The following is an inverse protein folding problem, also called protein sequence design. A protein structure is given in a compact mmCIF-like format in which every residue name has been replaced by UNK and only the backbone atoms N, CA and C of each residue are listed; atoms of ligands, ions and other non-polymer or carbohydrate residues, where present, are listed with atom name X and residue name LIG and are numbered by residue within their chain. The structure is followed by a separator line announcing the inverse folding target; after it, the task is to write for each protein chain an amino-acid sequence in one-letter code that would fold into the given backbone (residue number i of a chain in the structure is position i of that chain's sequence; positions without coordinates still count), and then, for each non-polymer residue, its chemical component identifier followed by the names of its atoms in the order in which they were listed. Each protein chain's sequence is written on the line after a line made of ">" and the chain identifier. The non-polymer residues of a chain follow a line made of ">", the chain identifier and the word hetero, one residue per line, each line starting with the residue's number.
data_IF_081015824979
#
_entry.id   IF_081015824979
#
_cell.length_a   1.000
_cell.length_b   1.000
_cell.length_c   1.000
_cell.angle_alpha   90.00
_cell.angle_beta   90.00
_cell.angle_gamma   90.00
#
_symmetry.space_group_name_H-M   'P 1'
#
loop_
_entity.id
_entity.type
_entity.pdbx_description
1 polymer ?
#
# COMPACT_ATOMS: atom_id res chain seq x y z
N UNK A 1 0.67 13.68 0.49
CA UNK A 1 1.40 15.03 1.09
C UNK A 1 1.36 16.09 0.93
N UNK A 2 1.43 16.17 -0.62
CA UNK A 2 1.52 17.90 -1.02
C UNK A 2 0.51 18.93 -0.51
N UNK A 3 -1.12 18.56 -0.50
CA UNK A 3 -1.40 19.22 0.27
C UNK A 3 -1.44 19.49 2.16
N UNK A 4 -1.10 18.21 2.75
CA UNK A 4 -0.49 17.90 4.02
C UNK A 4 0.36 18.95 4.29
N UNK A 5 1.47 19.34 3.59
CA UNK A 5 2.60 20.21 3.16
C UNK A 5 2.45 21.63 2.98
N UNK A 6 2.01 21.57 1.80
CA UNK A 6 1.34 23.35 1.27
C UNK A 6 0.10 23.78 1.47
N UNK A 7 -1.07 23.36 2.08
CA UNK A 7 -2.32 24.12 2.62
C UNK A 7 -2.53 24.48 3.85
N UNK A 8 -1.39 24.26 4.60
CA UNK A 8 -1.13 24.74 6.39
C UNK A 8 -1.54 23.76 6.62
N UNK A 9 -1.63 23.95 8.14
CA UNK A 9 -2.15 22.92 9.30
C UNK A 9 -3.90 21.76 9.44
N UNK A 10 -3.68 20.70 8.77
CA UNK A 10 -4.84 20.42 8.61
C UNK A 10 -4.83 18.93 9.65
N UNK A 11 -5.17 19.05 10.87
CA UNK A 11 -5.22 17.64 11.95
C UNK A 11 -6.46 16.54 11.30
N UNK A 12 -7.61 17.08 10.95
CA UNK A 12 -8.48 16.00 10.56
C UNK A 12 -7.87 15.61 9.40
N UNK A 13 -7.22 16.30 8.03
CA UNK A 13 -6.69 15.39 7.26
C UNK A 13 -5.22 14.50 7.60
N UNK A 14 -4.54 14.87 8.68
CA UNK A 14 -3.21 13.75 8.62
C UNK A 14 -3.95 12.59 9.68
N UNK A 15 -4.94 12.73 10.89
CA UNK A 15 -5.83 11.94 10.68
C UNK A 15 -6.06 10.90 10.18
N UNK A 16 -6.68 11.35 9.52
CA UNK A 16 -7.29 10.46 8.58
C UNK A 16 -6.09 9.77 7.61
N UNK A 17 -5.29 10.12 7.47
CA UNK A 17 -4.06 9.41 6.86
C UNK A 17 -3.47 8.14 7.53
N UNK A 18 -3.42 8.41 8.93
CA UNK A 18 -2.64 7.83 10.09
C UNK A 18 -2.68 6.25 10.04
N UNK A 19 -4.12 5.69 9.31
CA UNK A 19 -3.95 4.31 9.67
C UNK A 19 -3.03 3.62 8.40
N UNK A 20 -3.45 4.36 7.18
CA UNK A 20 -2.10 4.06 5.78
C UNK A 20 -0.88 4.39 6.59
N UNK A 21 -0.38 5.24 6.92
CA UNK A 21 0.70 5.47 7.56
C UNK A 21 1.14 4.32 8.26
N UNK A 22 0.46 3.71 9.26
CA UNK A 22 0.82 2.89 10.64
C UNK A 22 0.65 1.30 9.14
N UNK A 23 -0.38 1.52 8.74
CA UNK A 23 -0.21 0.01 8.02
C UNK A 23 0.93 -0.11 6.85
N UNK A 24 1.59 1.18 6.58
CA UNK A 24 2.92 1.04 5.55
C UNK A 24 3.79 0.56 6.36
N UNK A 25 4.27 0.82 7.60
CA UNK A 25 5.39 0.27 8.53
C UNK A 25 5.02 -0.57 9.55
N UNK A 26 3.72 -1.52 9.30
CA UNK A 26 3.47 -2.65 9.77
C UNK A 26 5.47 -3.41 10.20
N UNK A 27 5.05 -3.51 9.11
CA UNK A 27 7.10 -4.50 8.70
C UNK A 27 7.99 -3.17 8.03
N UNK A 28 9.13 -3.02 8.33
CA UNK A 28 9.74 -2.83 7.83
C UNK A 28 9.91 -2.04 6.06
N UNK A 29 9.84 -0.76 5.85
CA UNK A 29 9.64 -0.37 4.69
C UNK A 29 10.93 -0.74 4.10
N UNK A 30 10.75 -1.17 2.91
CA UNK A 30 9.18 -1.05 1.66
C UNK A 30 8.22 -2.54 1.58
N UNK A 31 8.54 -3.37 2.85
CA UNK A 31 7.39 -4.40 2.59
C UNK A 31 5.51 -4.50 2.26
N UNK A 32 5.36 -3.00 2.73
CA UNK A 32 4.52 -2.52 3.03
C UNK A 32 4.01 -1.99 1.86
N UNK A 33 5.04 -0.66 1.29
CA UNK A 33 4.62 0.04 -0.30
C UNK A 33 5.09 -1.34 -1.47
N UNK A 34 5.43 -1.64 -1.35
CA UNK A 34 5.75 -3.01 -2.82
C UNK A 34 4.36 -3.51 -2.77
N UNK A 35 4.17 -4.25 -1.76
CA UNK A 35 2.50 -4.86 -1.60
C UNK A 35 1.34 -4.04 -2.17
N UNK A 36 0.89 -2.64 -1.41
CA UNK A 36 0.37 -1.62 -2.00
C UNK A 36 0.31 -1.32 -3.14
N UNK A 37 1.41 -1.23 -3.58
CA UNK A 37 1.56 -0.27 -5.29
C UNK A 37 1.12 -1.67 -6.09
N UNK A 38 1.53 -3.06 -5.78
CA UNK A 38 1.10 -4.29 -6.06
C UNK A 38 -0.27 -4.78 -6.44
N UNK A 39 -1.01 -4.36 -5.23
CA UNK A 39 -2.75 -4.44 -5.02
C UNK A 39 -3.27 -2.89 -5.66
N UNK A 40 -2.57 -1.62 -6.21
CA UNK A 40 -2.87 -0.68 -7.03
C UNK A 40 -3.03 -0.78 -8.37
N UNK A 41 -2.17 -2.14 -9.10
CA UNK A 41 -1.95 -2.97 -10.05
C UNK A 41 -0.84 -2.05 -11.00
N UNK A 42 -0.07 -0.84 -10.18
CA UNK A 42 1.08 0.06 -10.92
C UNK A 42 2.64 -0.58 -10.55
N UNK A 43 2.56 -1.68 -10.24
CA UNK A 43 3.98 -2.41 -10.41
C UNK A 43 3.93 -4.38 -10.45
N UNK A 44 3.96 -4.46 -10.80
CA UNK A 44 4.01 -6.32 -10.77
C UNK A 44 4.19 -6.65 -9.03
N UNK A 45 3.71 -7.61 -9.19
CA UNK A 45 4.03 -8.32 -7.44
C UNK A 45 5.37 -9.56 -7.25
N UNK A 46 6.63 -8.20 -7.82
CA UNK A 46 7.83 -9.36 -7.80
C UNK A 46 8.30 -8.72 -6.61
N UNK A 47 9.03 -9.32 -5.83
CA UNK A 47 9.61 -9.23 -4.33
C UNK A 47 11.32 -9.54 -4.82
N UNK A 48 12.31 -8.87 -4.54
CA UNK A 48 13.64 -9.09 -4.30
C UNK A 48 14.10 -9.56 -2.83
N UNK A 49 14.45 -10.72 -2.24
CA UNK A 49 14.56 -11.14 -1.26
C UNK A 49 15.43 -10.28 -0.53
N UNK A 50 15.55 -9.87 0.54
CA UNK A 50 14.97 -10.70 1.94
C UNK A 50 13.51 -10.20 1.98
N UNK A 51 12.99 -9.30 1.11
CA UNK A 51 11.57 -8.64 1.36
C UNK A 51 10.40 -10.09 0.67
N UNK A 52 9.45 -9.99 1.74
CA UNK A 52 8.08 -10.77 1.47
C UNK A 52 7.24 -9.76 1.13
N UNK A 53 6.06 -10.21 0.49
CA UNK A 53 4.87 -9.48 0.48
C UNK A 53 4.00 -9.08 1.51
N UNK A 54 3.11 -8.94 2.35
CA UNK A 54 1.93 -9.10 3.69
C UNK A 54 1.36 -10.00 3.13
N UNK A 55 0.72 -10.59 4.66
CA UNK A 55 -0.22 -11.77 4.42
C UNK A 55 -1.75 -11.56 3.87
N UNK A 56 -2.00 -11.99 3.36
CA UNK A 56 -3.83 -11.92 2.78
C UNK A 56 -4.94 -10.88 3.60
N UNK A 57 -4.42 -11.27 5.29
CA UNK A 57 -5.72 -10.37 5.96
C UNK A 57 -5.05 -9.07 5.82
N UNK A 58 -3.68 -8.56 5.92
CA UNK A 58 -3.16 -7.20 5.84
C UNK A 58 -3.62 -6.66 4.00
N UNK A 59 -3.60 -7.36 3.83
CA UNK A 59 -4.00 -7.43 1.76
C UNK A 59 -5.63 -6.68 1.66
N UNK A 60 -6.15 -7.40 2.65
CA UNK A 60 -7.86 -7.28 2.85
C UNK A 60 -8.09 -5.87 3.49
N UNK A 61 -7.12 -5.51 4.41
CA UNK A 61 -7.33 -4.23 5.52
C UNK A 61 -6.90 -3.20 4.70
N UNK A 62 -5.79 -3.56 3.45
CA UNK A 62 -5.39 -2.08 1.84
C UNK A 62 -6.52 -2.11 1.83
N UNK A 63 -6.94 -3.07 0.98
CA UNK A 63 -8.62 -2.55 0.05
C UNK A 63 -9.44 -1.84 1.11
N UNK A 64 -10.23 -2.28 2.22
CA UNK A 64 -10.58 -1.30 2.82
C UNK A 64 -10.40 -0.15 2.88
N UNK A 65 -9.05 0.35 3.22
CA UNK A 65 -8.45 1.84 3.80
C UNK A 65 -8.60 2.38 2.21
N UNK A 66 -8.26 1.79 1.39
CA UNK A 66 -8.30 2.66 -0.09
C UNK A 66 -10.03 3.19 -0.23
N UNK A 67 -10.61 2.33 -0.09
CA UNK A 67 -12.04 2.55 -0.15
C UNK A 67 -12.72 3.66 0.83
N UNK A 68 -12.22 3.88 1.82
CA UNK A 68 -12.43 4.46 3.18
C UNK A 68 -11.59 6.20 2.63
N UNK A 69 -10.53 5.98 2.14
CA UNK A 69 -9.73 7.36 1.75
C UNK A 69 -10.11 7.69 0.50
N UNK A 70 -10.35 6.98 -0.33
CA UNK A 70 -11.44 7.53 -1.61
C UNK A 70 -10.25 7.39 -2.91
N UNK A 71 -10.64 5.59 -3.74
CA UNK A 71 -9.31 5.03 -4.90
C UNK A 71 -8.65 6.30 -5.55
N UNK A 72 -9.93 8.09 -6.03
CA UNK A 72 -9.13 8.27 -6.50
C UNK A 72 -7.91 9.55 -5.94
N UNK A 73 -7.36 9.00 -5.00
CA UNK A 73 -6.33 9.75 -4.19
C UNK A 73 -5.28 8.90 -4.48
N UNK A 74 -5.50 7.70 -4.85
CA UNK A 74 -4.57 6.72 -4.79
C UNK A 74 -3.85 6.67 -6.10
N UNK A 75 -2.51 6.55 -6.59
CA UNK A 75 -1.99 6.47 -7.68
C UNK A 75 -2.30 5.17 -8.68
N UNK A 76 -2.73 5.26 -9.82
CA UNK A 76 -2.88 4.25 -11.57
C UNK A 76 -4.29 4.29 -11.24
N UNK A 77 -4.80 3.48 -12.10
CA UNK A 77 -6.67 3.78 -12.74
C UNK A 77 -7.06 1.97 -12.16
N UNK A 78 -6.28 1.30 -11.86
CA UNK A 78 -7.06 -0.26 -11.95
C UNK A 78 -7.54 -0.45 -10.71
N UNK A 79 -8.61 -0.65 -10.11
CA UNK A 79 -9.65 -1.16 -9.29
C UNK A 79 -7.98 -1.74 -8.34
N UNK A 80 -8.29 -1.69 -6.91
CA UNK A 80 -7.40 -2.44 -5.85
C UNK A 80 -7.93 -3.63 -5.62
N UNK A 81 -6.65 -4.44 -5.80
CA UNK A 81 -7.05 -6.42 -5.59
C UNK A 81 -6.58 -6.61 -4.50
N UNK A 82 -6.81 -7.31 -3.79
CA UNK A 82 -6.33 -7.79 -2.60
C UNK A 82 -5.09 -9.09 -3.11
N UNK A 83 -5.24 -9.61 -3.80
CA UNK A 83 -4.28 -10.52 -4.87
C UNK A 83 -4.26 -11.99 -3.85
N UNK A 84 -3.54 -12.86 -4.69
CA UNK A 84 -3.80 -14.04 -4.02
C UNK A 84 -2.23 -14.21 -3.66
N UNK A 85 -1.71 -15.29 -2.97
CA UNK A 85 -0.16 -15.31 -1.88
C UNK A 85 -0.15 -15.92 -3.66
N UNK A 86 -0.32 -16.91 -4.35
CA UNK A 86 0.32 -17.18 -6.05
C UNK A 86 0.47 -16.43 -6.67
N UNK A 87 0.24 -15.24 -6.65
CA UNK A 87 0.45 -14.33 -7.74
C UNK A 87 1.48 -13.43 -7.35
N UNK A 88 2.67 -13.80 -6.23
CA UNK A 88 3.65 -13.23 -6.06
C UNK A 88 5.01 -13.50 -6.29
N UNK A 89 5.97 -12.93 -7.06
CA UNK A 89 6.87 -13.79 -7.38
C UNK A 89 8.07 -12.96 -6.49
N UNK A 90 9.23 -14.24 -5.87
CA UNK A 90 9.99 -14.27 -4.91
C UNK A 90 11.15 -13.96 -5.80
N UNK A 91 12.08 -13.58 -5.64
CA UNK A 91 13.72 -13.56 -6.51
C UNK A 91 14.54 -13.55 -5.51
N UNK A 92 15.37 -14.41 -5.58
CA UNK A 92 16.64 -14.46 -4.53
C UNK A 92 18.03 -14.32 -5.37
N UNK A 93 17.79 -14.71 -6.85
CA UNK A 93 19.23 -14.61 -7.37
C UNK A 93 18.61 -13.84 -8.55
N UNK A 94 18.95 -12.16 -8.93
CA UNK A 94 18.69 -11.34 -9.54
C UNK A 94 20.12 -10.71 -9.84
#
# INVERSE_FOLDING_TARGET
>A
MRELMFAGKNPALNSKLMPLIEWLFKEPNPIGLNTALAQLGVVRPVFRLPYLPLPLSERLEFVNMVKEIGRQHFVGEIDVQALDDDDFILVGRY
#
